data_IF_441014845065
#
_entry.id   IF_441014845065
#
_cell.length_a   1.000
_cell.length_b   1.000
_cell.length_c   1.000
_cell.angle_alpha   90.00
_cell.angle_beta   90.00
_cell.angle_gamma   90.00
#
_symmetry.space_group_name_H-M   'P 1'
#
loop_
_entity.id
_entity.type
_entity.pdbx_description
1 polymer ?
#
# COMPACT_ATOMS: atom_id res chain seq x y z
N UNK A 1 -2.64 -3.70 -14.86
CA UNK A 1 -3.47 -4.09 -15.77
C UNK A 1 -4.42 -5.24 -15.82
N UNK A 2 -4.33 -6.68 -15.30
CA UNK A 2 -5.19 -7.51 -14.63
C UNK A 2 -6.44 -6.97 -13.79
N UNK A 3 -6.16 -5.90 -12.75
CA UNK A 3 -7.16 -5.45 -12.03
C UNK A 3 -8.65 -4.35 -12.61
N UNK A 4 -7.45 -3.78 -13.88
CA UNK A 4 -8.45 -2.56 -14.56
C UNK A 4 -9.58 -3.77 -15.73
N UNK A 5 -8.74 -4.43 -16.42
CA UNK A 5 -9.62 -5.72 -16.76
C UNK A 5 -11.05 -6.09 -16.40
N UNK A 6 -10.44 -6.17 -14.96
CA UNK A 6 -11.92 -7.02 -13.90
C UNK A 6 -12.74 -5.64 -13.76
N UNK A 7 -12.53 -4.29 -13.98
CA UNK A 7 -13.25 -3.22 -13.93
C UNK A 7 -12.92 -2.83 -12.13
N UNK A 8 -12.13 -3.31 -11.75
CA UNK A 8 -11.61 -3.17 -10.34
C UNK A 8 -11.18 -1.68 -9.63
N UNK A 9 -10.33 -1.67 -10.92
CA UNK A 9 -9.64 0.13 -11.14
C UNK A 9 -9.63 0.54 -12.10
N UNK A 10 -9.57 1.90 -12.56
CA UNK A 10 -9.61 2.96 -13.90
C UNK A 10 -8.10 3.31 -13.76
N UNK A 11 -8.26 3.58 -15.27
CA UNK A 11 -7.16 4.19 -15.86
C UNK A 11 -7.21 6.03 -15.91
N UNK A 12 -6.21 6.99 -15.30
CA UNK A 12 -7.07 8.10 -15.58
C UNK A 12 -5.48 8.61 -15.96
N UNK A 13 -5.49 9.44 -16.95
CA UNK A 13 -4.61 10.32 -18.02
C UNK A 13 -4.19 11.68 -17.17
N UNK A 14 -2.96 11.82 -16.10
CA UNK A 14 -2.57 12.83 -15.48
C UNK A 14 -2.80 14.27 -16.16
N UNK A 15 -3.64 15.34 -16.03
CA UNK A 15 -3.55 16.13 -16.51
C UNK A 15 -2.47 17.48 -16.09
N UNK A 16 -1.49 17.39 -15.33
CA UNK A 16 -0.47 17.69 -15.01
C UNK A 16 0.51 16.96 -16.08
N UNK A 17 0.86 16.23 -16.29
CA UNK A 17 2.09 15.46 -17.10
C UNK A 17 1.32 14.05 -17.31
N UNK A 18 1.26 14.45 -19.25
CA UNK A 18 1.00 13.27 -19.73
C UNK A 18 1.49 11.89 -19.99
N UNK A 19 3.22 11.91 -19.42
CA UNK A 19 3.68 10.56 -18.94
C UNK A 19 3.14 9.63 -17.86
N UNK A 20 2.45 10.23 -17.21
CA UNK A 20 2.08 9.86 -16.07
C UNK A 20 0.47 9.32 -15.96
N UNK A 21 0.49 8.29 -15.73
CA UNK A 21 -1.04 7.28 -15.81
C UNK A 21 -1.48 7.52 -14.15
N UNK A 22 -2.62 7.65 -13.61
CA UNK A 22 -2.91 7.67 -12.54
C UNK A 22 -4.22 6.40 -12.24
N UNK A 23 -4.17 5.92 -10.98
CA UNK A 23 -4.95 4.55 -10.93
C UNK A 23 -5.80 4.65 -9.70
N UNK A 24 -7.03 5.31 -10.34
CA UNK A 24 -8.06 4.91 -9.15
C UNK A 24 -9.08 3.90 -9.15
N UNK A 25 -9.33 3.55 -7.68
CA UNK A 25 -10.14 2.02 -7.33
C UNK A 25 -11.57 2.73 -7.87
N UNK A 26 -12.34 1.70 -8.71
CA UNK A 26 -13.95 2.34 -8.44
C UNK A 26 -14.53 1.91 -7.47
N UNK A 27 -15.69 1.99 -7.46
CA UNK A 27 -16.62 1.26 -6.59
C UNK A 27 -16.88 0.26 -6.26
N UNK A 28 -17.19 -0.78 -7.75
CA UNK A 28 -16.66 -2.43 -7.75
C UNK A 28 -15.32 -2.43 -6.88
N UNK A 29 -14.43 -2.10 -7.28
CA UNK A 29 -12.82 -2.37 -6.36
C UNK A 29 -13.16 -2.03 -5.00
N UNK A 30 -13.92 -0.99 -4.69
CA UNK A 30 -14.28 -0.62 -2.69
C UNK A 30 -15.11 -1.82 -2.44
N UNK A 31 -16.19 -2.05 -3.04
CA UNK A 31 -17.12 -3.09 -2.67
C UNK A 31 -16.75 -4.53 -2.37
N UNK A 32 -15.71 -4.71 -3.32
CA UNK A 32 -15.00 -6.19 -3.12
C UNK A 32 -13.63 -6.17 -1.84
N UNK A 33 -13.13 -4.56 -2.06
CA UNK A 33 -12.34 -4.74 -0.91
C UNK A 33 -12.45 -5.02 0.34
N UNK A 34 -13.72 -4.06 0.38
CA UNK A 34 -14.57 -4.21 1.80
C UNK A 34 -15.18 -5.83 2.06
N UNK A 35 -15.75 -6.18 0.96
CA UNK A 35 -15.87 -7.28 1.15
C UNK A 35 -15.01 -8.60 1.78
N UNK A 36 -13.82 -8.51 1.04
CA UNK A 36 -13.02 -9.23 1.62
C UNK A 36 -11.69 -9.20 2.95
N UNK A 37 -11.73 -7.84 2.83
CA UNK A 37 -10.89 -7.10 4.23
C UNK A 37 -11.79 -6.85 5.36
N UNK A 38 -13.17 -6.32 5.17
CA UNK A 38 -13.60 -6.24 6.36
C UNK A 38 -14.03 -5.98 7.68
N UNK A 39 -14.67 -7.82 7.40
CA UNK A 39 -14.89 -8.65 7.94
C UNK A 39 -13.57 -8.57 9.43
N UNK A 40 -12.08 -8.88 8.79
CA UNK A 40 -10.99 -8.71 9.67
C UNK A 40 -10.66 -7.80 10.13
N UNK A 41 -11.20 -6.34 9.85
CA UNK A 41 -10.69 -4.90 9.81
C UNK A 41 -11.72 -4.84 11.22
N UNK A 42 -12.81 -5.15 11.11
CA UNK A 42 -13.40 -5.47 12.36
C UNK A 42 -13.52 -6.27 13.79
N UNK A 43 -12.57 -7.56 12.91
CA UNK A 43 -12.11 -8.20 13.89
C UNK A 43 -10.63 -7.64 14.91
N UNK A 44 -9.86 -6.86 14.12
CA UNK A 44 -8.71 -6.85 14.64
C UNK A 44 -8.68 -4.94 15.23
N UNK A 45 -9.95 -4.67 15.01
CA UNK A 45 -10.20 -3.24 15.88
C UNK A 45 -10.40 -3.03 17.01
N UNK A 46 -10.88 -4.10 17.94
CA UNK A 46 -10.73 -4.10 19.39
C UNK A 46 -9.15 -4.19 19.80
N UNK A 47 -8.35 -5.19 19.37
CA UNK A 47 -6.84 -4.79 19.87
C UNK A 47 -6.16 -3.79 19.50
N UNK A 48 -6.73 -2.75 18.44
CA UNK A 48 -6.04 -1.84 18.19
C UNK A 48 -6.76 -0.35 19.19
N UNK A 49 -7.70 -0.57 19.80
CA UNK A 49 -8.77 0.63 20.74
C UNK A 49 -7.50 0.21 21.96
N UNK A 50 -7.32 -0.89 22.48
CA UNK A 50 -6.70 -1.29 23.76
C UNK A 50 -5.47 -0.22 23.93
N UNK A 51 -4.75 -0.19 22.46
CA UNK A 51 -3.82 0.73 22.78
C UNK A 51 -4.18 2.03 22.76
N UNK A 52 -3.29 2.58 23.50
CA UNK A 52 -3.18 4.73 23.76
C UNK A 52 -2.36 4.87 22.52
N UNK A 53 -2.89 6.11 22.02
CA UNK A 53 -2.54 6.88 21.00
C UNK A 53 -0.87 7.29 20.74
N UNK A 54 -0.68 7.00 22.00
CA UNK A 54 1.20 7.19 22.23
C UNK A 54 1.54 5.88 21.50
N UNK A 55 1.20 4.77 21.93
CA UNK A 55 1.37 3.40 22.05
C UNK A 55 1.20 3.15 19.86
N UNK A 56 0.08 3.68 19.65
CA UNK A 56 -0.22 3.19 18.34
C UNK A 56 0.92 3.99 17.78
N UNK A 57 1.40 5.46 17.70
CA UNK A 57 2.21 5.81 16.76
C UNK A 57 3.59 5.70 17.33
N UNK A 58 4.14 4.90 18.60
CA UNK A 58 5.15 4.10 18.42
C UNK A 58 5.22 2.92 17.62
N UNK A 59 3.92 2.25 17.32
CA UNK A 59 3.84 1.31 16.99
C UNK A 59 4.04 1.61 15.08
N UNK A 60 3.51 2.31 14.97
CA UNK A 60 3.58 3.26 13.61
C UNK A 60 4.76 3.41 12.75
N UNK A 61 5.62 4.61 13.80
CA UNK A 61 6.95 4.53 13.72
C UNK A 61 8.02 3.34 13.08
N UNK A 62 7.74 2.48 14.44
CA UNK A 62 8.40 1.23 14.14
C UNK A 62 8.37 0.37 12.66
N UNK A 63 7.40 0.55 12.74
CA UNK A 63 6.82 -0.43 11.49
C UNK A 63 7.51 0.54 10.10
N UNK A 64 7.01 1.69 10.35
CA UNK A 64 7.89 2.60 9.30
C UNK A 64 9.54 2.47 9.25
N UNK A 65 9.77 2.67 10.20
CA UNK A 65 11.90 2.55 10.35
C UNK A 65 12.26 1.35 9.60
N UNK A 66 11.30 -0.10 10.33
CA UNK A 66 11.70 -1.48 9.38
C UNK A 66 11.02 -1.27 8.35
N UNK A 67 10.50 -0.80 7.24
CA UNK A 67 10.09 -0.79 6.48
C UNK A 67 10.99 0.11 5.19
N UNK A 68 11.69 1.05 5.51
CA UNK A 68 12.50 2.03 5.46
C UNK A 68 13.74 0.97 5.43
N UNK A 69 14.16 0.35 6.45
CA UNK A 69 15.46 -0.47 6.29
C UNK A 69 15.23 -1.29 5.17
N UNK A 70 14.44 -2.04 5.38
CA UNK A 70 14.51 -3.15 4.25
C UNK A 70 14.51 -2.73 2.70
N UNK A 71 13.70 -1.35 2.41
CA UNK A 71 13.53 -0.66 1.40
C UNK A 71 15.46 -0.11 0.56
N UNK A 72 15.61 0.22 1.43
CA UNK A 72 17.36 0.73 1.59
C UNK A 72 18.37 -0.26 1.29
N UNK A 73 18.10 -1.70 2.09
CA UNK A 73 18.80 -2.63 1.33
C UNK A 73 18.51 -3.58 0.22
N UNK A 74 17.06 -3.68 -0.23
CA UNK A 74 16.94 -3.82 -1.53
C UNK A 74 17.26 -2.73 -2.66
N UNK A 75 17.75 -1.48 -2.35
CA UNK A 75 18.08 -0.84 -3.40
C UNK A 75 19.72 -1.07 -3.30
N UNK A 76 20.46 -1.14 -2.28
CA UNK A 76 21.27 -1.28 -2.05
C UNK A 76 21.74 -2.41 -2.71
N UNK A 77 21.22 -3.40 -2.91
CA UNK A 77 21.35 -5.17 -4.10
C UNK A 77 20.92 -4.79 -5.42
N UNK A 78 19.94 -4.32 -5.43
CA UNK A 78 20.13 -4.00 -7.20
C UNK A 78 20.86 -2.84 -7.54
N UNK A 79 21.54 -1.80 -7.20
CA UNK A 79 22.30 -1.43 -7.24
C UNK A 79 24.12 -1.80 -7.67
N UNK A 80 24.22 -2.83 -6.58
CA UNK A 80 25.40 -3.94 -6.97
C UNK A 80 24.95 -5.33 -7.66
N UNK A 81 24.01 -5.71 -8.20
CA UNK A 81 23.92 -6.30 -9.25
C UNK A 81 23.75 -6.02 -10.35
N UNK A 82 23.55 -4.50 -10.60
CA UNK A 82 23.94 -3.54 -11.86
C UNK A 82 25.03 -3.46 -12.16
N UNK A 83 26.22 -3.22 -11.01
CA UNK A 83 27.67 -3.53 -11.28
C UNK A 83 28.46 -5.04 -11.69
N UNK A 84 27.87 -5.94 -11.53
CA UNK A 84 28.32 -7.34 -11.90
C UNK A 84 28.50 -7.58 -13.58
N UNK A 85 27.30 -6.88 -14.28
CA UNK A 85 27.54 -6.64 -15.93
C UNK A 85 27.68 -5.75 -16.23
#
# INVERSE_FOLDING_TARGET
DRLARRGLVRRLRSETDRRTVLVEMTELGQDLTWEAYGPLVRAGQPALEALSAEQLTFLTEHLQRITALTDEHRERLAKQGVREF
#
